data_IF_283060323413
#
_entry.id   IF_283060323413
#
_cell.length_a   1.000
_cell.length_b   1.000
_cell.length_c   1.000
_cell.angle_alpha   90.00
_cell.angle_beta   90.00
_cell.angle_gamma   90.00
#
_symmetry.space_group_name_H-M   'P 1'
#
loop_
_entity.id
_entity.type
_entity.pdbx_description
1 polymer ?
#
# COMPACT_ATOMS: atom_id res chain seq x y z
N UNK A 1 14.52 -6.96 -13.47
CA UNK A 1 13.73 -5.93 -13.49
C UNK A 1 13.06 -5.16 -14.92
N UNK A 2 14.28 -5.25 -16.07
CA UNK A 2 14.16 -5.52 -17.47
C UNK A 2 12.09 -5.68 -18.18
N UNK A 3 11.98 -6.83 -17.33
CA UNK A 3 10.55 -6.93 -17.87
C UNK A 3 9.44 -6.11 -17.11
N UNK A 4 9.73 -6.39 -15.84
CA UNK A 4 9.00 -4.88 -14.89
C UNK A 4 8.95 -3.47 -15.15
N UNK A 5 9.97 -3.02 -15.94
CA UNK A 5 10.05 -2.01 -16.31
C UNK A 5 9.40 -1.69 -17.69
N UNK A 6 9.24 -2.63 -19.30
CA UNK A 6 8.40 -2.57 -20.11
C UNK A 6 7.10 -2.85 -19.67
N UNK A 7 6.71 -3.51 -18.39
CA UNK A 7 5.27 -3.53 -18.35
C UNK A 7 4.71 -1.43 -18.06
N UNK A 8 5.63 -0.74 -17.78
CA UNK A 8 5.15 0.93 -17.77
C UNK A 8 5.38 1.47 -19.26
N UNK A 9 5.10 2.42 -19.33
CA UNK A 9 5.25 3.79 -20.39
C UNK A 9 6.85 3.65 -20.76
N UNK A 10 7.00 4.32 -22.17
CA UNK A 10 8.31 4.33 -22.46
C UNK A 10 9.48 4.96 -22.09
N UNK A 11 8.82 5.87 -20.82
CA UNK A 11 10.12 6.94 -20.01
C UNK A 11 9.69 6.68 -18.72
N UNK A 12 9.21 5.71 -18.15
CA UNK A 12 9.16 5.55 -17.02
C UNK A 12 10.70 5.13 -16.08
N UNK A 13 11.08 4.15 -16.34
CA UNK A 13 12.35 4.22 -15.90
C UNK A 13 13.51 5.43 -15.66
N UNK A 14 13.26 6.57 -16.90
CA UNK A 14 14.32 8.17 -16.75
C UNK A 14 12.80 8.98 -15.76
N UNK A 15 12.21 8.55 -16.10
CA UNK A 15 11.00 9.39 -14.97
C UNK A 15 11.54 9.06 -13.13
N UNK A 16 11.61 7.76 -13.04
CA UNK A 16 12.24 6.96 -11.49
C UNK A 16 13.19 7.15 -11.13
N UNK A 17 14.53 7.77 -12.11
CA UNK A 17 15.65 7.91 -12.24
C UNK A 17 15.72 9.25 -11.63
N UNK A 18 15.24 10.14 -12.53
CA UNK A 18 15.66 11.92 -12.16
C UNK A 18 14.45 12.27 -10.54
N UNK A 19 13.29 11.26 -10.15
CA UNK A 19 13.31 11.33 -8.98
C UNK A 19 14.14 11.01 -8.24
N UNK A 20 14.29 10.18 -8.39
CA UNK A 20 15.42 9.45 -6.81
C UNK A 20 16.73 10.12 -7.25
N UNK A 21 17.24 10.69 -8.56
CA UNK A 21 18.15 11.76 -8.50
C UNK A 21 17.80 12.91 -7.21
N UNK A 22 16.66 13.69 -7.22
CA UNK A 22 16.09 14.52 -5.98
C UNK A 22 15.86 14.12 -4.46
N UNK A 23 15.96 12.62 -4.90
CA UNK A 23 15.98 12.26 -3.19
C UNK A 23 17.49 12.26 -2.91
N UNK A 24 18.21 11.50 -3.70
CA UNK A 24 19.58 11.70 -3.00
C UNK A 24 20.21 12.95 -3.43
N UNK A 25 19.86 14.02 -4.05
CA UNK A 25 20.79 15.05 -3.38
C UNK A 25 20.44 15.44 -2.36
N UNK A 26 18.74 15.39 -1.96
CA UNK A 26 18.61 15.64 -0.21
C UNK A 26 19.69 15.04 0.82
N UNK A 27 19.66 13.44 0.37
CA UNK A 27 20.34 12.62 1.17
C UNK A 27 21.90 12.74 0.79
N UNK A 28 22.52 13.39 -0.16
CA UNK A 28 23.75 13.98 0.22
C UNK A 28 24.33 15.44 0.96
N UNK A 29 22.55 16.34 0.65
CA UNK A 29 23.26 17.51 1.39
C UNK A 29 22.99 17.13 3.13
N UNK A 30 22.23 15.71 3.59
CA UNK A 30 22.04 15.47 4.88
C UNK A 30 23.62 15.05 5.38
N UNK A 31 23.80 14.13 4.73
CA UNK A 31 25.04 13.13 5.11
C UNK A 31 26.12 14.18 4.97
N UNK A 32 26.92 14.99 4.23
CA UNK A 32 27.42 16.32 4.13
C UNK A 32 27.22 17.38 5.06
N UNK A 33 26.25 17.26 6.11
CA UNK A 33 25.82 18.18 7.17
C UNK A 33 25.62 19.77 6.58
N UNK A 34 25.21 19.21 5.47
CA UNK A 34 24.46 21.12 4.76
C UNK A 34 22.95 21.06 5.17
N UNK A 35 22.37 20.00 5.63
CA UNK A 35 20.83 20.15 6.11
C UNK A 35 20.90 18.85 7.44
N UNK A 36 20.15 19.18 8.22
CA UNK A 36 19.94 18.45 9.92
C UNK A 36 19.53 17.20 9.16
N UNK A 37 19.63 16.29 10.44
CA UNK A 37 19.45 14.70 9.94
C UNK A 37 18.02 14.77 10.67
N UNK A 38 16.95 14.38 10.14
CA UNK A 38 16.01 13.84 10.36
C UNK A 38 15.49 13.68 11.89
N UNK A 39 14.79 13.99 12.44
CA UNK A 39 14.07 13.56 13.97
C UNK A 39 14.19 11.61 14.06
N UNK A 40 13.46 11.20 12.79
CA UNK A 40 13.14 9.71 13.31
C UNK A 40 14.86 8.77 12.74
N UNK A 41 15.69 9.30 11.95
CA UNK A 41 16.96 8.32 12.04
C UNK A 41 17.90 9.38 13.01
N UNK A 42 17.54 9.97 13.63
CA UNK A 42 18.43 10.48 15.45
C UNK A 42 17.71 9.74 16.06
N UNK A 43 16.33 9.50 16.31
CA UNK A 43 15.86 8.59 17.39
C UNK A 43 16.16 7.10 17.58
N UNK A 44 16.47 6.65 15.89
CA UNK A 44 16.50 5.18 15.21
C UNK A 44 17.96 5.01 15.44
N UNK A 45 18.73 5.86 15.43
CA UNK A 45 20.07 5.54 15.57
C UNK A 45 20.84 5.25 14.22
N UNK A 46 20.16 5.50 13.03
CA UNK A 46 20.46 5.29 11.66
C UNK A 46 20.36 6.52 10.58
N UNK A 47 20.83 6.38 9.25
CA UNK A 47 21.10 7.37 8.67
C UNK A 47 20.41 7.05 7.12
N UNK A 48 20.23 7.87 6.58
CA UNK A 48 19.10 7.74 5.14
C UNK A 48 20.16 7.14 4.22
N UNK A 49 19.77 6.28 3.67
CA UNK A 49 20.45 5.87 2.58
C UNK A 49 20.17 6.42 0.61
N UNK A 50 21.04 5.75 0.01
CA UNK A 50 20.71 6.57 -1.41
C UNK A 50 19.36 5.50 -2.12
N UNK A 51 18.88 5.65 -2.64
CA UNK A 51 17.67 5.22 -3.54
C UNK A 51 18.33 4.79 -5.10
N UNK A 52 17.38 4.03 -5.63
CA UNK A 52 17.44 3.39 -6.58
C UNK A 52 16.24 3.44 -7.53
N UNK A 53 16.61 3.36 -8.93
CA UNK A 53 15.17 3.80 -9.43
C UNK A 53 14.00 2.45 -9.43
N UNK A 54 14.46 1.57 -8.79
CA UNK A 54 13.91 0.15 -8.62
C UNK A 54 13.54 -0.22 -7.47
N UNK A 55 13.73 0.99 -6.26
CA UNK A 55 12.67 0.90 -5.08
C UNK A 55 11.67 1.66 -5.27
N UNK A 56 11.58 2.38 -6.67
CA UNK A 56 10.05 3.23 -6.66
C UNK A 56 9.31 1.74 -7.41
N UNK A 57 9.44 0.95 -7.75
CA UNK A 57 8.44 0.25 -8.16
C UNK A 57 8.66 -0.98 -7.73
N UNK A 58 9.60 -1.45 -6.48
CA UNK A 58 9.08 -2.68 -5.53
C UNK A 58 8.79 -2.34 -4.55
N UNK A 59 8.37 -1.48 -4.51
CA UNK A 59 6.74 -1.16 -3.26
C UNK A 59 5.76 -1.82 -3.79
N UNK A 60 5.48 -2.01 -5.27
CA UNK A 60 4.04 -2.43 -5.68
C UNK A 60 4.22 -3.83 -5.66
N UNK A 61 5.44 -4.64 -5.41
CA UNK A 61 5.00 -5.98 -6.55
C UNK A 61 3.91 -6.56 -4.77
N UNK A 62 3.92 -5.78 -3.54
CA UNK A 62 3.73 -6.59 -3.09
C UNK A 62 2.16 -6.35 -2.55
N UNK A 63 1.46 -5.66 -3.81
CA UNK A 63 -0.15 -4.99 -3.53
C UNK A 63 -0.98 -5.49 -4.12
N UNK A 64 -0.38 -7.20 -4.85
CA UNK A 64 -1.38 -7.85 -5.30
C UNK A 64 -2.87 -7.81 -4.91
N UNK A 65 -3.70 -7.30 -4.95
CA UNK A 65 -5.57 -6.69 -4.43
C UNK A 65 -5.58 -7.20 -2.96
N UNK A 66 -6.06 -6.02 -2.27
CA UNK A 66 -6.32 -5.50 -0.52
C UNK A 66 -7.00 -7.06 -0.15
N UNK A 67 -7.05 -8.21 -1.18
CA UNK A 67 -8.21 -9.15 -0.45
C UNK A 67 -7.29 -10.45 0.22
N UNK A 68 -6.34 -10.31 -0.24
CA UNK A 68 -5.20 -11.86 -0.58
C UNK A 68 -5.06 -12.20 1.14
N UNK A 69 -5.41 -11.44 2.31
CA UNK A 69 -5.39 -12.41 3.76
C UNK A 69 -6.99 -13.10 3.72
N UNK A 70 -7.72 -12.09 2.71
CA UNK A 70 -9.40 -12.68 3.14
C UNK A 70 -9.68 -13.28 2.24
N UNK A 71 -9.08 -13.78 1.48
CA UNK A 71 -9.21 -15.00 0.68
C UNK A 71 -8.66 -16.51 1.07
N UNK A 72 -7.28 -16.48 2.01
CA UNK A 72 -6.54 -17.37 2.20
C UNK A 72 -7.54 -17.80 3.94
N UNK A 73 -8.13 -16.35 4.22
CA UNK A 73 -8.99 -17.09 5.75
C UNK A 73 -10.42 -17.64 4.86
N UNK A 74 -11.19 -16.90 3.88
CA UNK A 74 -11.99 -17.82 3.18
C UNK A 74 -11.66 -19.45 2.56
N UNK A 75 -10.77 -19.86 2.17
CA UNK A 75 -10.25 -20.66 1.33
C UNK A 75 -10.23 -21.69 3.00
N UNK A 76 -9.78 -21.16 4.35
CA UNK A 76 -9.92 -21.95 5.70
C UNK A 76 -11.06 -22.39 6.16
N UNK A 77 -11.82 -20.85 6.20
CA UNK A 77 -13.21 -21.35 6.31
C UNK A 77 -14.25 -22.34 5.66
N UNK A 78 -14.00 -22.02 4.44
CA UNK A 78 -14.96 -23.13 3.12
C UNK A 78 -13.53 -24.77 4.06
N UNK A 79 -12.73 -24.84 3.85
CA UNK A 79 -12.11 -26.12 4.47
C UNK A 79 -12.79 -26.96 6.20
N UNK A 80 -12.97 -25.57 7.07
CA UNK A 80 -13.46 -26.06 8.02
C UNK A 80 -15.28 -26.33 8.05
N UNK A 81 -15.91 -25.54 7.31
CA UNK A 81 -17.50 -25.15 7.84
C UNK A 81 -18.16 -25.40 6.50
N UNK A 82 -17.57 -25.81 5.17
CA UNK A 82 -17.98 -25.19 3.81
C UNK A 82 -17.93 -24.13 3.57
N UNK A 83 -18.45 -23.82 1.82
CA UNK A 83 -17.77 -22.86 1.47
C UNK A 83 -19.13 -21.46 1.98
N UNK A 84 -20.00 -21.89 2.01
CA UNK A 84 -21.08 -21.44 2.53
C UNK A 84 -20.72 -20.78 3.96
N UNK A 85 -20.14 -20.95 4.94
CA UNK A 85 -19.96 -20.40 5.73
C UNK A 85 -18.96 -19.36 5.77
N UNK A 86 -18.99 -18.44 5.04
CA UNK A 86 -17.93 -17.43 4.66
C UNK A 86 -18.95 -16.29 4.64
N UNK A 87 -20.10 -16.15 4.15
CA UNK A 87 -21.14 -15.62 4.34
C UNK A 87 -21.22 -14.71 5.45
N UNK A 88 -20.64 -15.58 7.06
CA UNK A 88 -20.75 -15.27 8.44
C UNK A 88 -19.75 -13.91 8.30
N UNK A 89 -18.80 -14.31 7.74
CA UNK A 89 -17.64 -13.54 7.84
C UNK A 89 -17.42 -12.19 7.18
N UNK A 90 -17.31 -12.11 5.56
CA UNK A 90 -18.08 -11.11 5.32
C UNK A 90 -19.12 -11.59 3.54
N UNK A 91 -19.52 -10.45 3.59
CA UNK A 91 -20.66 -9.90 2.91
C UNK A 91 -19.86 -9.60 1.14
N UNK A 92 -20.32 -10.33 0.37
CA UNK A 92 -19.71 -9.80 -0.83
C UNK A 92 -20.84 -8.78 -1.21
N UNK A 93 -20.26 -7.52 -1.89
CA UNK A 93 -21.00 -6.54 -2.91
C UNK A 93 -20.34 -6.00 -3.68
N UNK A 94 -20.91 -5.99 -5.06
CA UNK A 94 -22.21 -6.50 -5.28
C UNK A 94 -22.94 -8.00 -4.58
N UNK A 95 -23.54 -8.52 -4.43
CA UNK A 95 -24.07 -9.62 -4.24
C UNK A 95 -23.34 -11.29 -5.34
N UNK A 96 -22.97 -12.01 -4.87
CA UNK A 96 -22.08 -13.16 -5.32
C UNK A 96 -22.08 -14.57 -4.77
N UNK A 97 -22.37 -15.31 -5.88
CA UNK A 97 -22.36 -17.00 -5.56
C UNK A 97 -20.85 -17.18 -5.41
N UNK A 98 -20.01 -17.39 -3.98
CA UNK A 98 -18.79 -18.10 -4.46
C UNK A 98 -18.88 -19.21 -4.90
N UNK A 99 -17.53 -19.54 -5.88
CA UNK A 99 -17.05 -21.23 -6.23
C UNK A 99 -15.66 -21.56 -5.91
N UNK A 100 -15.59 -22.83 -5.50
CA UNK A 100 -14.59 -23.15 -5.75
C UNK A 100 -13.82 -23.15 -6.89
N UNK A 101 -12.43 -22.39 -7.27
CA UNK A 101 -11.86 -22.61 -8.56
C UNK A 101 -11.80 -24.15 -9.41
N UNK A 102 -11.49 -24.44 -9.99
CA UNK A 102 -10.84 -25.58 -10.53
C UNK A 102 -9.94 -25.85 -10.13
N UNK A 103 -9.67 -26.92 -9.73
CA UNK A 103 -8.10 -28.20 -9.24
C UNK A 103 -7.61 -26.98 -7.82
N UNK A 104 -8.34 -26.31 -7.47
CA UNK A 104 -8.25 -25.73 -5.88
C UNK A 104 -8.99 -26.55 -4.50
N UNK A 105 -8.22 -27.51 -3.86
CA UNK A 105 -8.56 -27.68 -2.50
C UNK A 105 -8.10 -26.56 -1.14
N UNK A 106 -9.48 -25.98 -0.61
CA UNK A 106 -8.93 -25.04 0.53
C UNK A 106 -8.19 -25.67 1.53
N UNK A 107 -8.88 -27.25 1.77
CA UNK A 107 -7.64 -27.88 2.65
C UNK A 107 -6.20 -27.71 2.63
N UNK A 108 -5.87 -27.70 1.63
CA UNK A 108 -4.59 -27.38 0.94
C UNK A 108 -4.01 -26.61 1.45
N UNK A 109 -4.17 -24.96 1.43
CA UNK A 109 -3.63 -23.90 2.04
C UNK A 109 -3.71 -23.76 3.05
N UNK A 110 -1.63 -23.57 3.03
CA UNK A 110 -1.43 -23.43 4.53
C UNK A 110 -2.00 -22.22 5.46
N UNK A 111 -2.32 -22.46 6.46
CA UNK A 111 -2.49 -21.01 7.51
C UNK A 111 -1.42 -20.15 7.63
N UNK A 112 -0.27 -20.34 7.40
CA UNK A 112 0.94 -19.70 7.48
C UNK A 112 1.80 -19.07 5.59
N UNK A 113 0.71 -19.23 4.92
CA UNK A 113 1.40 -19.23 3.30
C UNK A 113 1.14 -17.97 2.96
N UNK A 114 0.81 -16.76 3.91
CA UNK A 114 1.29 -15.39 3.79
C UNK A 114 2.68 -14.68 4.65
N UNK A 115 3.37 -15.77 5.55
CA UNK A 115 4.48 -14.93 6.05
C UNK A 115 5.09 -13.93 5.38
N UNK A 116 5.76 -14.50 4.01
CA UNK A 116 6.50 -13.52 3.22
C UNK A 116 5.65 -12.31 3.14
N UNK A 117 4.57 -12.42 2.69
CA UNK A 117 3.41 -11.25 2.28
C UNK A 117 3.46 -10.18 3.61
N UNK A 118 3.24 -10.79 4.40
CA UNK A 118 3.15 -10.72 5.76
C UNK A 118 4.21 -9.45 6.25
N UNK A 119 5.45 -9.92 6.33
CA UNK A 119 6.58 -9.63 6.64
C UNK A 119 7.21 -8.45 5.89
N UNK A 120 6.58 -8.13 4.53
CA UNK A 120 6.61 -7.37 3.16
C UNK A 120 6.12 -5.98 3.38
N UNK A 121 4.24 -6.33 3.78
CA UNK A 121 3.68 -5.16 3.88
C UNK A 121 2.92 -4.69 4.91
N UNK A 122 3.34 -5.15 6.09
CA UNK A 122 2.81 -5.00 7.30
C UNK A 122 3.61 -3.81 7.97
N UNK A 123 2.84 -2.75 8.57
CA UNK A 123 3.90 -1.57 8.85
C UNK A 123 4.93 -2.12 9.92
N UNK A 124 5.88 -0.78 9.53
CA UNK A 124 7.26 -0.84 10.48
C UNK A 124 7.15 -0.70 11.84
N UNK A 125 7.41 -1.85 12.47
CA UNK A 125 7.67 -1.89 13.88
C UNK A 125 8.52 -1.27 14.67
N UNK A 126 8.80 -0.36 15.35
CA UNK A 126 9.62 0.22 15.96
C UNK A 126 10.68 -0.69 17.03
N UNK A 127 11.36 -1.37 17.06
CA UNK A 127 11.51 -2.64 18.84
C UNK A 127 13.08 -2.16 19.02
N UNK A 128 13.44 -1.66 20.30
CA UNK A 128 14.82 -1.63 21.09
C UNK A 128 15.76 -3.09 20.20
N UNK A 129 17.10 -2.97 20.04
CA UNK A 129 17.43 -3.94 19.63
C UNK A 129 17.27 -5.49 19.95
N UNK A 130 17.78 -5.52 21.68
CA UNK A 130 17.30 -6.58 21.58
C UNK A 130 15.80 -7.84 21.27
N UNK A 131 14.58 -6.21 21.42
CA UNK A 131 13.51 -7.30 20.38
C UNK A 131 12.89 -7.37 19.27
N UNK A 132 14.09 -6.50 18.17
CA UNK A 132 13.91 -7.25 17.07
C UNK A 132 13.44 -8.06 16.80
N UNK A 133 14.26 -9.34 16.93
CA UNK A 133 13.78 -11.19 16.86
C UNK A 133 12.23 -10.91 16.85
N UNK A 134 12.00 -10.69 17.55
CA UNK A 134 10.62 -11.52 18.13
C UNK A 134 9.53 -10.15 17.68
N UNK A 135 9.91 -8.75 17.51
CA UNK A 135 9.23 -7.66 16.23
C UNK A 135 8.79 -8.12 14.36
N UNK A 136 9.95 -9.49 14.96
CA UNK A 136 9.86 -9.76 13.27
C UNK A 136 9.22 -11.30 13.20
N UNK A 137 8.43 -11.66 14.35
CA UNK A 137 8.25 -13.10 14.01
C UNK A 137 6.70 -12.83 13.25
N UNK A 138 6.47 -14.05 12.79
CA UNK A 138 5.49 -14.03 12.09
C UNK A 138 3.79 -14.65 12.91
N UNK A 139 2.81 -14.07 13.40
CA UNK A 139 1.76 -14.61 13.89
C UNK A 139 0.33 -15.06 13.23
N UNK A 140 0.15 -16.05 12.23
CA UNK A 140 -0.52 -16.22 11.32
C UNK A 140 -2.03 -15.81 12.10
N UNK A 141 -2.16 -16.78 13.36
CA UNK A 141 -3.78 -16.14 13.76
C UNK A 141 -3.97 -14.97 14.08
N UNK A 142 -3.02 -14.32 14.27
CA UNK A 142 -3.56 -12.94 14.37
C UNK A 142 -3.44 -12.18 13.12
N UNK A 143 -2.56 -12.55 12.28
CA UNK A 143 -2.74 -12.12 10.52
C UNK A 143 -3.77 -11.92 10.08
N UNK A 144 -4.82 -13.33 10.26
CA UNK A 144 -5.66 -13.54 9.61
C UNK A 144 -6.86 -13.02 10.46
N UNK A 145 -6.58 -12.88 11.70
CA UNK A 145 -7.91 -12.19 13.16
C UNK A 145 -7.75 -10.63 12.03
N UNK A 146 -7.20 -9.98 12.11
CA UNK A 146 -6.87 -8.59 11.72
C UNK A 146 -6.97 -8.50 9.92
N UNK A 147 -7.49 -9.48 9.11
CA UNK A 147 -7.12 -9.56 7.53
C UNK A 147 -8.64 -8.70 6.58
N UNK A 148 -9.74 -8.66 8.00
CA UNK A 148 -10.87 -8.58 7.06
C UNK A 148 -11.20 -7.06 7.90
N UNK A 149 -10.70 -6.64 9.08
CA UNK A 149 -10.68 -5.18 10.12
C UNK A 149 -9.97 -4.22 8.79
N UNK A 150 -9.28 -4.17 7.76
CA UNK A 150 -9.09 -2.72 7.33
C UNK A 150 -10.42 -2.63 5.86
N UNK A 151 -11.05 -3.41 5.78
CA UNK A 151 -12.11 -2.56 5.57
C UNK A 151 -12.88 -1.83 5.91
N UNK A 152 -12.89 -2.13 7.18
CA UNK A 152 -14.03 -1.22 7.48
C UNK A 152 -13.55 0.39 8.16
N UNK A 153 -12.22 0.39 7.64
CA UNK A 153 -11.12 1.97 8.05
C UNK A 153 -10.90 2.38 7.10
N UNK A 154 -10.88 2.04 5.93
CA UNK A 154 -11.27 2.65 4.78
C UNK A 154 -12.62 3.38 4.16
N UNK A 155 -12.73 4.58 3.56
CA UNK A 155 -13.75 5.19 3.03
C UNK A 155 -13.21 6.70 2.10
N UNK A 156 -14.29 7.10 1.31
CA UNK A 156 -14.04 7.79 0.45
C UNK A 156 -15.53 8.78 0.12
N UNK A 157 -15.60 10.07 0.00
CA UNK A 157 -16.92 10.96 -0.33
C UNK A 157 -15.75 11.58 -1.64
N UNK A 158 -16.78 11.27 -2.79
CA UNK A 158 -16.29 12.01 -4.19
C UNK A 158 -17.44 12.67 -4.51
N UNK A 159 -17.99 14.38 -4.96
CA UNK A 159 -18.65 14.90 -5.65
C UNK A 159 -17.92 14.94 -6.65
N UNK A 160 -19.40 15.25 -8.25
CA UNK A 160 -18.96 16.43 -9.34
C UNK A 160 -20.00 17.06 -9.34
N UNK A 161 -19.85 18.33 -9.40
CA UNK A 161 -21.48 19.25 -10.02
C UNK A 161 -21.38 19.25 -11.26
N UNK A 162 -21.95 19.15 -11.84
CA UNK A 162 -22.10 20.13 -13.10
C UNK A 162 -22.25 21.43 -13.06
N UNK A 163 -21.56 22.44 -14.43
CA UNK A 163 -21.88 23.91 -14.21
C UNK A 163 -23.01 24.50 -14.51
N UNK A 164 -23.79 24.09 -14.81
CA UNK A 164 -25.34 24.52 -15.06
C UNK A 164 -26.20 24.06 -13.50
N UNK A 165 -25.46 23.53 -12.01
CA UNK A 165 -26.24 23.45 -11.07
C UNK A 165 -25.40 24.19 -10.29
N UNK A 166 -24.11 25.24 -10.55
CA UNK A 166 -23.17 26.13 -9.45
C UNK A 166 -23.63 27.63 -9.78
N UNK A 167 -23.62 28.81 -9.11
CA UNK A 167 -24.21 30.07 -9.59
C UNK A 167 -23.05 30.47 -10.08
N UNK A 168 -21.70 29.85 -10.75
CA UNK A 168 -20.38 30.51 -11.38
C UNK A 168 -20.71 30.42 -12.57
N UNK A 169 -21.39 29.21 -13.17
CA UNK A 169 -21.60 28.51 -14.40
C UNK A 169 -20.07 27.67 -14.36
N UNK A 170 -19.48 27.41 -13.53
CA UNK A 170 -18.30 26.11 -13.67
C UNK A 170 -18.37 24.91 -12.72
N UNK A 171 -17.54 23.81 -13.23
CA UNK A 171 -18.32 22.55 -12.59
C UNK A 171 -17.03 22.93 -11.25
N UNK A 172 -17.95 22.09 -10.47
CA UNK A 172 -17.01 21.72 -9.15
C UNK A 172 -16.58 20.18 -9.19
N UNK A 173 -15.92 20.02 -8.32
CA UNK A 173 -14.95 18.60 -8.06
C UNK A 173 -14.69 18.67 -6.88
N UNK A 174 -14.84 17.66 -6.42
CA UNK A 174 -14.93 17.67 -4.41
C UNK A 174 -14.27 15.90 -4.02
N UNK A 175 -13.09 16.07 -3.45
CA UNK A 175 -12.80 14.42 -3.47
C UNK A 175 -12.41 14.79 -1.81
N UNK A 176 -12.37 13.78 -1.15
CA UNK A 176 -12.37 13.18 0.54
C UNK A 176 -12.35 12.10 0.62
N UNK A 177 -10.93 11.55 0.27
CA UNK A 177 -10.61 10.12 1.08
C UNK A 177 -10.17 10.01 2.28
N UNK A 178 -10.59 8.97 3.22
CA UNK A 178 -10.98 8.57 4.60
C UNK A 178 -9.80 7.49 4.36
N UNK A 179 -8.51 8.02 5.21
CA UNK A 179 -8.05 6.64 5.19
C UNK A 179 -6.83 6.87 6.62
N UNK A 180 -6.03 5.91 6.79
CA UNK A 180 -5.33 6.33 8.19
C UNK A 180 -4.54 7.33 7.78
N UNK A 181 -4.21 8.12 9.41
CA UNK A 181 -2.95 8.91 9.15
C UNK A 181 -1.81 8.38 9.36
N UNK A 182 -0.53 7.91 8.26
CA UNK A 182 0.38 7.65 8.87
C UNK A 182 1.68 8.26 8.51
N UNK A 183 2.75 7.62 9.46
CA UNK A 183 4.21 8.33 8.45
C UNK A 183 4.92 6.96 8.58
N UNK A 184 5.24 7.50 7.20
CA UNK A 184 5.45 8.43 5.77
C UNK A 184 3.52 8.12 5.76
N UNK A 185 3.14 9.70 5.47
CA UNK A 185 2.00 10.09 5.67
C UNK A 185 1.39 9.42 3.60
N UNK A 186 0.66 9.09 3.34
CA UNK A 186 0.08 8.18 2.11
C UNK A 186 -0.13 9.26 1.05
N UNK A 187 -0.17 10.74 1.62
CA UNK A 187 -0.61 11.61 0.74
C UNK A 187 0.36 12.64 0.76
N UNK A 188 0.28 13.23 -0.03
CA UNK A 188 1.16 14.46 0.14
C UNK A 188 1.06 15.65 -1.24
N UNK A 189 0.66 16.77 -0.80
CA UNK A 189 0.00 17.75 -1.77
C UNK A 189 1.11 18.43 -2.38
N UNK A 190 1.41 17.84 -3.99
CA UNK A 190 2.09 18.48 -4.91
C UNK A 190 1.68 19.23 -5.88
N UNK A 191 2.16 20.16 -6.19
CA UNK A 191 1.90 21.28 -7.76
C UNK A 191 3.15 20.95 -8.62
N UNK A 192 3.20 20.33 -10.00
CA UNK A 192 4.05 20.11 -11.07
C UNK A 192 3.61 21.00 -12.06
N UNK A 193 4.59 21.85 -12.28
CA UNK A 193 4.71 22.87 -13.40
C UNK A 193 5.77 22.33 -14.47
N UNK A 194 5.60 22.19 -15.79
CA UNK A 194 6.57 21.41 -17.02
C UNK A 194 5.96 22.31 -18.08
N UNK A 195 6.88 22.10 -19.23
CA UNK A 195 6.47 22.08 -20.51
C UNK A 195 5.52 21.14 -20.69
N UNK A 196 4.23 21.42 -21.17
CA UNK A 196 3.35 20.28 -21.64
C UNK A 196 2.49 19.50 -21.02
N UNK A 197 2.59 19.88 -19.06
CA UNK A 197 2.23 19.51 -18.06
C UNK A 197 1.95 20.72 -16.77
N UNK A 198 0.78 20.42 -16.51
CA UNK A 198 0.71 21.63 -15.24
C UNK A 198 -0.40 20.98 -14.52
N UNK A 199 -0.36 20.16 -13.08
CA UNK A 199 -0.81 19.12 -12.40
C UNK A 199 -0.80 19.86 -11.07
N UNK A 200 -1.96 19.63 -9.93
CA UNK A 200 -1.60 19.56 -8.72
C UNK A 200 -2.66 19.04 -8.07
N UNK A 201 -2.35 18.06 -7.06
CA UNK A 201 -3.05 17.02 -5.89
C UNK A 201 -2.22 16.22 -4.90
N UNK A 202 -2.86 15.16 -4.34
CA UNK A 202 -2.10 14.12 -3.33
C UNK A 202 -2.69 13.12 -3.76
#
# INVERSE_FOLDING_TARGET
MNAEWAAYGPKAKTYAEAFVAGVNAYVADVNAGKRPLPIEFRIAGTKPDLWSAEDVVRVRSHGLTRNVASEVKRALVACAAGLDADRFRVKLEPDWTTKIPEGLDPCSVPKGVLEAYDLATRPVKFAAPKDQKAALAHDPDRFLAEADQQRDTIGSNNWVIAASRTATGRPILANDPHREHSVPSLRYIVGLNAPGISVIGA
#
